data_IF_673518413197
#
_entry.id   IF_673518413197
#
_cell.length_a   1.000
_cell.length_b   1.000
_cell.length_c   1.000
_cell.angle_alpha   90.00
_cell.angle_beta   90.00
_cell.angle_gamma   90.00
#
_symmetry.space_group_name_H-M   'P 1'
#
loop_
_entity.id
_entity.type
_entity.pdbx_description
1 polymer ?
#
# COMPACT_ATOMS: atom_id res chain seq x y z
N UNK A 1 15.54 -10.91 -15.91
CA UNK A 1 16.16 -10.43 -17.60
C UNK A 1 15.53 -11.38 -17.91
N UNK A 2 15.62 -11.26 -19.26
CA UNK A 2 15.30 -12.11 -20.88
C UNK A 2 15.49 -13.49 -21.02
N UNK A 3 16.88 -13.37 -20.35
CA UNK A 3 18.37 -13.98 -21.03
C UNK A 3 17.89 -15.12 -19.46
N UNK A 4 17.30 -15.41 -18.40
CA UNK A 4 17.17 -16.14 -17.04
C UNK A 4 16.57 -17.44 -17.32
N UNK A 5 17.26 -18.21 -17.38
CA UNK A 5 16.80 -19.64 -17.93
C UNK A 5 16.12 -20.57 -16.62
N UNK A 6 15.33 -21.31 -16.85
CA UNK A 6 14.48 -22.44 -15.82
C UNK A 6 15.76 -22.73 -14.71
N UNK A 7 16.93 -22.90 -15.38
CA UNK A 7 18.00 -23.64 -14.84
C UNK A 7 18.63 -22.78 -13.87
N UNK A 8 18.90 -21.63 -14.18
CA UNK A 8 18.88 -20.70 -13.17
C UNK A 8 18.41 -20.35 -12.06
N UNK A 9 17.03 -20.41 -12.40
CA UNK A 9 15.91 -20.61 -11.07
C UNK A 9 15.99 -21.16 -10.46
N UNK A 10 16.52 -23.14 -10.54
CA UNK A 10 16.89 -24.01 -9.58
C UNK A 10 17.28 -24.09 -7.84
N UNK A 11 16.58 -23.94 -7.13
CA UNK A 11 17.28 -23.96 -5.91
C UNK A 11 18.77 -24.11 -5.29
N UNK A 12 19.59 -24.02 -4.68
CA UNK A 12 20.98 -23.48 -4.88
C UNK A 12 21.91 -23.15 -6.19
N UNK A 13 21.19 -22.38 -6.92
CA UNK A 13 22.19 -21.37 -7.99
C UNK A 13 22.68 -21.02 -7.00
N UNK A 14 23.84 -20.11 -7.89
CA UNK A 14 24.07 -18.80 -8.07
C UNK A 14 23.44 -17.47 -8.02
N UNK A 15 22.36 -17.65 -8.76
CA UNK A 15 21.33 -16.93 -9.07
C UNK A 15 20.58 -16.54 -8.18
N UNK A 16 20.09 -17.08 -7.37
CA UNK A 16 19.15 -17.50 -5.87
C UNK A 16 19.82 -16.34 -4.74
N UNK A 17 21.05 -16.74 -4.62
CA UNK A 17 21.76 -15.68 -3.63
C UNK A 17 21.94 -14.39 -4.10
N UNK A 18 21.91 -13.80 -5.25
CA UNK A 18 21.68 -12.49 -5.83
C UNK A 18 20.67 -11.70 -5.98
N UNK A 19 19.32 -12.69 -5.26
CA UNK A 19 17.97 -11.84 -4.95
C UNK A 19 18.36 -11.48 -3.70
N UNK A 20 18.07 -10.07 -3.38
CA UNK A 20 17.56 -9.19 -2.24
C UNK A 20 16.77 -9.48 -1.54
N UNK A 21 16.07 -10.69 -1.26
CA UNK A 21 14.99 -11.03 -0.37
C UNK A 21 15.03 -12.33 0.34
N UNK A 22 14.69 -12.38 1.24
CA UNK A 22 14.30 -13.27 2.77
C UNK A 22 13.52 -14.70 1.82
N UNK A 23 12.36 -14.38 0.72
CA UNK A 23 11.14 -15.60 0.52
C UNK A 23 12.04 -15.56 -0.75
N UNK A 24 10.86 -16.40 -1.78
CA UNK A 24 11.49 -16.84 -3.20
C UNK A 24 9.58 -16.91 -3.46
N UNK A 25 8.86 -16.05 -4.57
CA UNK A 25 8.12 -16.35 -5.01
C UNK A 25 8.11 -17.64 -5.40
N UNK A 26 6.64 -18.54 -5.23
CA UNK A 26 6.40 -19.46 -5.66
C UNK A 26 6.31 -19.94 -7.36
N UNK A 27 5.98 -19.12 -7.96
CA UNK A 27 6.20 -19.13 -9.77
C UNK A 27 7.55 -19.10 -10.14
N UNK A 28 8.04 -18.46 -9.26
CA UNK A 28 9.94 -17.97 -9.45
C UNK A 28 9.89 -16.36 -9.67
N UNK A 29 10.67 -16.05 -10.06
CA UNK A 29 10.97 -14.56 -10.64
C UNK A 29 10.41 -14.29 -11.70
N UNK A 30 9.06 -13.04 -11.73
CA UNK A 30 8.53 -12.93 -12.75
C UNK A 30 8.56 -11.33 -13.54
N UNK A 31 8.53 -11.44 -14.40
CA UNK A 31 8.12 -9.82 -14.64
C UNK A 31 6.52 -9.51 -14.29
N UNK A 32 6.69 -8.40 -13.67
CA UNK A 32 4.60 -8.03 -12.89
C UNK A 32 4.26 -7.21 -14.06
N UNK A 33 5.05 -6.62 -14.78
CA UNK A 33 4.11 -6.42 -16.03
C UNK A 33 3.62 -6.96 -17.44
N UNK A 34 3.43 -8.32 -17.04
CA UNK A 34 3.46 -8.83 -18.17
C UNK A 34 1.73 -9.83 -17.64
N UNK A 35 1.30 -8.80 -18.86
CA UNK A 35 -0.62 -9.06 -19.04
C UNK A 35 -0.67 -10.62 -18.22
N UNK A 36 -0.35 -12.02 -18.74
CA UNK A 36 -0.53 -12.65 -18.05
C UNK A 36 -0.25 -13.11 -16.54
N UNK A 37 0.67 -12.73 -16.25
CA UNK A 37 1.03 -12.11 -14.81
C UNK A 37 0.08 -11.39 -13.68
N UNK A 38 0.08 -10.38 -14.12
CA UNK A 38 -1.24 -9.33 -13.65
C UNK A 38 -2.98 -10.15 -13.52
N UNK A 39 -3.27 -10.47 -15.00
CA UNK A 39 -4.16 -11.46 -14.54
C UNK A 39 -4.24 -12.88 -13.63
N UNK A 40 -3.34 -13.68 -13.35
CA UNK A 40 -3.09 -14.52 -12.46
C UNK A 40 -2.91 -14.01 -11.16
N UNK A 41 -2.27 -12.46 -10.87
CA UNK A 41 -2.26 -12.27 -9.66
C UNK A 41 -3.83 -11.88 -9.01
N UNK A 42 -4.76 -10.73 -10.28
CA UNK A 42 -5.90 -10.90 -9.95
C UNK A 42 -7.16 -11.91 -9.69
N UNK A 43 -6.75 -13.29 -10.75
CA UNK A 43 -7.48 -14.18 -10.54
C UNK A 43 -7.45 -15.15 -9.12
N UNK A 44 -5.85 -14.84 -8.12
CA UNK A 44 -5.64 -15.40 -7.76
C UNK A 44 -5.96 -15.05 -6.06
N UNK A 45 -5.99 -13.36 -5.93
CA UNK A 45 -6.85 -12.74 -5.10
C UNK A 45 -7.94 -12.55 -5.16
N UNK A 46 -8.90 -12.61 -5.92
CA UNK A 46 -10.47 -12.98 -6.04
C UNK A 46 -11.16 -14.10 -5.77
N UNK A 47 -10.01 -15.04 -6.02
CA UNK A 47 -10.71 -16.81 -5.68
C UNK A 47 -10.17 -16.93 -4.01
N UNK A 48 -9.10 -16.00 -3.83
CA UNK A 48 -9.12 -16.11 -1.79
C UNK A 48 -10.11 -15.07 -1.25
N UNK A 49 -11.24 -14.37 -2.25
CA UNK A 49 -11.80 -13.61 -1.58
C UNK A 49 -11.50 -12.41 -0.99
N UNK A 50 -10.88 -12.02 -1.67
CA UNK A 50 -10.19 -10.77 -1.53
C UNK A 50 -10.64 -9.73 -2.30
N UNK A 51 -11.46 -8.67 -2.07
CA UNK A 51 -12.43 -7.99 -2.76
C UNK A 51 -11.60 -7.02 -3.98
N UNK A 52 -10.64 -6.54 -3.66
CA UNK A 52 -10.00 -5.41 -4.27
C UNK A 52 -8.50 -5.40 -4.33
N UNK A 53 -7.43 -5.44 -4.84
CA UNK A 53 -6.29 -5.17 -4.69
C UNK A 53 -5.75 -3.87 -4.94
N UNK A 54 -4.73 -3.08 -3.86
CA UNK A 54 -4.16 -2.03 -4.27
C UNK A 54 -2.98 -2.18 -5.64
N UNK A 55 -2.91 -1.34 -6.41
CA UNK A 55 -1.38 -1.07 -7.18
C UNK A 55 -1.16 0.32 -6.56
N UNK A 56 0.50 -0.22 -5.98
CA UNK A 56 1.22 0.90 -5.31
C UNK A 56 1.79 1.53 -6.42
N UNK A 57 1.56 2.83 -6.23
CA UNK A 57 2.53 3.73 -7.06
C UNK A 57 3.47 4.25 -6.80
N UNK A 58 4.76 3.97 -6.62
CA UNK A 58 5.92 4.25 -6.03
C UNK A 58 6.42 6.20 -6.41
N UNK A 59 6.47 7.14 -5.57
CA UNK A 59 6.86 8.30 -6.51
C UNK A 59 7.97 8.36 -7.11
N UNK A 60 9.29 7.75 -6.95
CA UNK A 60 9.87 7.66 -7.80
C UNK A 60 10.21 7.32 -9.45
N UNK A 61 8.54 7.26 -9.86
CA UNK A 61 8.63 6.77 -11.12
C UNK A 61 8.01 8.15 -11.77
N UNK A 62 7.73 9.20 -11.21
CA UNK A 62 6.79 10.39 -11.50
C UNK A 62 7.33 11.22 -11.20
N UNK A 63 8.60 11.75 -10.70
CA UNK A 63 9.20 12.69 -9.97
C UNK A 63 9.99 13.95 -10.56
N UNK A 64 10.40 13.59 -12.40
CA UNK A 64 10.85 14.76 -12.61
C UNK A 64 10.21 15.57 -13.21
N UNK A 65 8.54 15.83 -12.86
CA UNK A 65 7.85 16.70 -13.23
C UNK A 65 7.58 17.07 -14.76
N UNK A 66 8.48 15.86 -15.07
CA UNK A 66 8.41 16.05 -17.06
C UNK A 66 7.36 15.59 -17.59
N UNK A 67 6.97 14.51 -16.87
CA UNK A 67 6.49 12.92 -17.81
C UNK A 67 5.15 12.64 -17.01
N UNK A 68 4.17 12.89 -17.29
CA UNK A 68 2.68 13.22 -16.70
C UNK A 68 1.95 11.52 -17.46
N UNK A 69 2.69 11.01 -18.08
CA UNK A 69 2.64 9.79 -19.01
C UNK A 69 1.92 8.85 -18.80
N UNK A 70 0.68 8.51 -19.06
CA UNK A 70 0.65 7.29 -18.15
C UNK A 70 0.79 6.03 -18.20
N UNK A 71 1.71 5.63 -16.93
CA UNK A 71 2.17 4.29 -16.70
C UNK A 71 1.33 3.05 -18.03
N UNK A 72 2.36 2.46 -18.89
CA UNK A 72 1.56 1.44 -19.56
C UNK A 72 1.18 0.20 -18.62
N UNK A 73 1.84 -0.46 -17.60
CA UNK A 73 1.66 -1.07 -16.66
C UNK A 73 -0.12 -0.70 -16.16
N UNK A 74 0.00 0.74 -15.57
CA UNK A 74 -1.17 0.75 -14.89
C UNK A 74 -2.29 0.55 -16.13
N UNK A 75 -2.68 0.96 -17.11
CA UNK A 75 -3.40 1.10 -18.37
C UNK A 75 -3.76 -0.27 -18.21
N UNK A 76 -2.94 -1.29 -18.66
CA UNK A 76 -3.03 -2.63 -18.74
C UNK A 76 -3.40 -3.67 -17.72
N UNK A 77 -3.12 -3.07 -16.46
CA UNK A 77 -3.52 -3.64 -15.33
C UNK A 77 -5.27 -3.54 -15.16
N UNK A 78 -5.41 -2.11 -15.84
CA UNK A 78 -6.86 -1.66 -15.01
C UNK A 78 -7.36 -2.28 -16.43
N UNK A 79 -7.22 -2.35 -17.91
CA UNK A 79 -8.16 -3.14 -18.67
C UNK A 79 -8.44 -4.74 -18.72
N UNK A 80 -7.49 -5.40 -17.84
CA UNK A 80 -7.34 -6.65 -17.55
C UNK A 80 -8.01 -7.13 -16.00
N UNK A 81 -8.63 -5.71 -15.33
CA UNK A 81 -9.18 -5.63 -14.11
C UNK A 81 -10.46 -5.27 -14.25
N UNK A 82 -10.71 -4.85 -15.51
CA UNK A 82 -11.95 -4.68 -15.91
C UNK A 82 -12.73 -6.15 -16.66
N UNK A 83 -11.60 -6.55 -17.36
CA UNK A 83 -11.91 -8.00 -18.32
C UNK A 83 -12.47 -9.08 -17.60
N UNK A 84 -11.82 -9.03 -15.93
CA UNK A 84 -12.11 -10.16 -14.93
C UNK A 84 -13.49 -9.55 -14.39
N UNK A 85 -13.54 -8.13 -14.64
CA UNK A 85 -14.56 -7.90 -13.54
C UNK A 85 -14.12 -7.36 -12.04
N UNK A 86 -12.77 -7.58 -11.75
CA UNK A 86 -12.20 -7.60 -10.89
C UNK A 86 -11.14 -6.18 -10.92
N UNK A 87 -11.89 -5.48 -10.22
CA UNK A 87 -11.52 -3.54 -10.14
C UNK A 87 -10.36 -3.44 -8.97
N UNK A 88 -9.45 -3.00 -9.15
CA UNK A 88 -8.35 -2.54 -8.43
C UNK A 88 -8.32 -1.02 -8.21
N UNK A 89 -7.86 -0.72 -6.92
CA UNK A 89 -7.82 0.70 -6.59
C UNK A 89 -6.20 1.33 -6.73
N UNK A 90 -5.56 2.81 -6.48
CA UNK A 90 -4.26 3.12 -6.15
C UNK A 90 -3.90 3.02 -5.05
N UNK A 91 -2.78 2.93 -4.94
CA UNK A 91 -2.41 3.44 -3.37
C UNK A 91 -0.98 3.70 -3.62
N UNK A 92 -0.89 5.38 -3.07
CA UNK A 92 0.02 6.14 -3.57
C UNK A 92 0.35 6.31 -2.04
N UNK A 93 1.74 6.39 -2.04
CA UNK A 93 2.70 6.86 -1.08
C UNK A 93 3.52 8.10 -1.84
N UNK A 94 3.47 9.55 -0.37
CA UNK A 94 3.34 10.80 -0.66
C UNK A 94 4.74 10.45 0.75
N UNK A 95 6.13 10.32 0.36
CA UNK A 95 6.55 10.28 0.88
C UNK A 95 8.40 11.33 1.04
N UNK A 96 8.64 11.56 -0.02
CA UNK A 96 10.19 11.76 -0.84
C UNK A 96 10.70 13.27 -0.67
N UNK A 97 11.95 13.26 0.37
CA UNK A 97 12.43 14.08 0.40
C UNK A 97 13.36 13.99 -1.31
N UNK A 98 13.23 14.94 -2.37
CA UNK A 98 14.58 14.23 -3.66
C UNK A 98 15.28 15.80 -3.28
N UNK A 99 16.56 15.59 -3.30
CA UNK A 99 17.46 16.90 -3.17
C UNK A 99 17.37 17.98 -4.12
N UNK A 100 16.62 18.08 -5.47
CA UNK A 100 16.49 18.77 -6.64
C UNK A 100 15.44 19.43 -6.00
N UNK A 101 14.04 19.26 -5.28
CA UNK A 101 12.62 19.73 -5.42
C UNK A 101 12.44 20.27 -3.87
N UNK A 102 12.02 20.86 -4.23
CA UNK A 102 11.30 22.00 -2.86
C UNK A 102 10.33 21.12 -2.55
N UNK A 103 9.74 20.86 -1.10
CA UNK A 103 8.27 20.81 -0.43
C UNK A 103 7.61 21.76 -1.23
N UNK A 104 7.13 23.05 -2.03
CA UNK A 104 6.03 22.97 -2.59
C UNK A 104 5.81 22.64 -4.41
N UNK A 105 7.27 22.78 -4.72
CA UNK A 105 6.92 22.10 -5.85
C UNK A 105 6.59 20.34 -6.30
N UNK A 106 7.21 19.39 -5.28
CA UNK A 106 6.57 18.60 -4.55
C UNK A 106 4.92 18.40 -4.62
N UNK A 107 4.61 19.10 -3.55
CA UNK A 107 3.26 19.20 -3.17
C UNK A 107 2.07 19.73 -4.63
N UNK A 108 2.69 20.63 -5.02
CA UNK A 108 1.91 20.84 -6.40
C UNK A 108 2.09 19.73 -7.39
N UNK A 109 3.19 18.94 -7.55
CA UNK A 109 3.27 18.05 -8.64
C UNK A 109 2.34 16.71 -8.28
N UNK A 110 2.50 16.38 -7.22
CA UNK A 110 1.57 15.39 -6.54
C UNK A 110 -0.14 15.77 -6.84
N UNK A 111 -0.38 17.01 -6.56
CA UNK A 111 -1.95 17.19 -6.94
C UNK A 111 -1.90 17.28 -8.32
N UNK A 112 -1.17 17.94 -8.96
CA UNK A 112 -1.18 17.78 -10.74
C UNK A 112 -1.73 16.26 -11.47
N UNK A 113 -0.27 15.47 -10.68
CA UNK A 113 -0.36 13.78 -10.71
C UNK A 113 -1.79 12.91 -10.38
N UNK A 114 -1.96 13.53 -9.48
CA UNK A 114 -3.36 12.45 -8.89
C UNK A 114 -4.18 13.29 -9.22
N UNK A 115 -4.63 14.41 -9.28
CA UNK A 115 -5.76 15.03 -10.55
C UNK A 115 -5.88 14.45 -11.93
N UNK A 116 -4.79 14.31 -12.64
CA UNK A 116 -4.70 13.34 -13.74
C UNK A 116 -4.51 11.65 -13.94
N UNK A 117 -4.75 11.20 -12.90
CA UNK A 117 -5.02 10.21 -12.84
C UNK A 117 -6.04 9.56 -12.28
N UNK A 118 -6.94 10.64 -11.88
CA UNK A 118 -8.44 10.39 -10.67
C UNK A 118 -9.71 10.72 -12.32
N UNK A 119 -9.04 12.26 -12.97
CA UNK A 119 -9.45 12.92 -14.02
C UNK A 119 -9.67 11.49 -15.20
N UNK A 120 -8.49 10.78 -15.44
CA UNK A 120 -8.38 10.01 -16.98
C UNK A 120 -8.84 8.25 -16.54
N UNK A 121 -8.85 7.46 -15.45
CA UNK A 121 -9.28 6.41 -14.77
C UNK A 121 -9.86 6.80 -14.00
N UNK A 122 -10.78 7.96 -13.13
CA UNK A 122 -11.50 7.33 -12.30
C UNK A 122 -12.54 6.94 -12.54
N UNK A 123 -13.65 6.98 -13.90
CA UNK A 123 -14.00 6.41 -14.53
C UNK A 123 -13.98 5.18 -15.19
N UNK A 124 -12.84 4.54 -15.06
CA UNK A 124 -12.90 3.42 -15.70
C UNK A 124 -13.37 2.33 -15.09
N UNK A 125 -14.29 0.66 -15.85
CA UNK A 125 -14.93 0.08 -15.45
C UNK A 125 -13.68 -0.65 -14.01
N UNK A 126 -12.35 -0.61 -14.52
CA UNK A 126 -11.75 -1.30 -13.45
C UNK A 126 -10.78 -1.02 -12.65
N UNK A 127 -11.11 0.17 -12.58
CA UNK A 127 -10.94 1.16 -10.90
C UNK A 127 -12.38 1.18 -10.21
N UNK A 128 -11.61 0.24 -8.63
CA UNK A 128 -12.94 0.08 -7.72
C UNK A 128 -12.94 1.55 -7.46
N UNK A 129 -14.65 0.99 -6.64
CA UNK A 129 -15.80 2.47 -6.62
C UNK A 129 -16.21 2.53 -5.74
N UNK A 130 -16.19 2.88 -4.54
CA UNK A 130 -16.97 3.05 -2.98
C UNK A 130 -18.12 4.06 -3.23
N UNK A 131 -19.41 4.04 -3.07
CA UNK A 131 -20.46 5.25 -3.17
C UNK A 131 -20.30 5.84 -4.87
N UNK A 132 -19.96 5.28 -5.35
CA UNK A 132 -19.81 5.47 -6.91
C UNK A 132 -18.61 6.16 -7.15
N UNK A 133 -17.86 6.81 -5.87
CA UNK A 133 -16.34 7.56 -5.98
C UNK A 133 -15.33 6.48 -6.47
N UNK A 134 -14.22 6.68 -7.18
CA UNK A 134 -12.62 6.09 -7.01
C UNK A 134 -12.36 5.90 -6.05
N UNK A 135 -12.22 5.13 -5.63
CA UNK A 135 -11.52 4.63 -4.32
C UNK A 135 -9.50 5.06 -4.90
N UNK A 136 -9.35 6.02 -3.70
CA UNK A 136 -8.16 6.37 -3.45
C UNK A 136 -6.99 6.23 -2.42
N UNK A 137 -5.96 5.38 -2.22
CA UNK A 137 -5.29 5.05 -1.01
C UNK A 137 -4.30 6.16 -0.94
N UNK A 138 -4.52 6.93 -0.08
CA UNK A 138 -3.21 7.85 -0.02
C UNK A 138 -2.26 7.83 1.42
N UNK A 139 -0.61 7.42 1.23
CA UNK A 139 -0.43 6.86 2.39
C UNK A 139 0.37 8.47 2.78
N UNK A 140 0.29 9.34 3.75
CA UNK A 140 1.22 10.62 4.06
C UNK A 140 2.22 10.10 5.16
N UNK A 141 3.40 9.41 4.59
CA UNK A 141 4.40 8.83 5.37
C UNK A 141 4.99 9.93 6.50
N UNK A 142 4.72 9.20 7.62
CA UNK A 142 5.05 10.13 8.69
C UNK A 142 4.67 11.34 8.99
N UNK A 143 3.59 12.05 8.65
CA UNK A 143 3.01 13.17 8.49
C UNK A 143 3.53 14.34 7.74
N UNK A 144 3.95 14.30 6.72
CA UNK A 144 4.93 14.93 5.50
C UNK A 144 4.04 16.06 5.15
N UNK A 145 2.89 15.50 5.25
CA UNK A 145 1.66 17.22 5.15
C UNK A 145 0.78 17.19 5.96
N UNK A 146 1.06 18.00 6.19
CA UNK A 146 0.37 18.52 7.63
C UNK A 146 -0.95 18.87 7.84
N UNK A 147 -1.65 18.46 8.20
CA UNK A 147 -3.72 18.76 7.90
C UNK A 147 -4.27 20.20 7.38
N UNK A 148 -3.98 20.92 7.40
CA UNK A 148 -4.29 22.28 7.07
C UNK A 148 -3.67 22.02 5.03
N UNK A 149 -2.60 21.81 4.72
CA UNK A 149 -1.99 21.54 3.88
C UNK A 149 -2.53 19.93 3.10
N UNK A 150 -2.68 19.41 3.85
CA UNK A 150 -3.69 17.94 3.26
C UNK A 150 -5.11 18.14 3.20
N UNK A 151 -5.38 19.02 3.67
CA UNK A 151 -7.19 19.77 3.40
C UNK A 151 -7.10 20.21 1.86
N UNK A 152 -6.03 20.95 1.71
CA UNK A 152 -6.10 21.70 0.24
C UNK A 152 -5.70 20.88 -0.75
N UNK A 153 -4.94 19.86 -0.38
CA UNK A 153 -4.61 18.69 -1.40
C UNK A 153 -5.61 18.35 -1.79
N UNK A 154 -6.23 17.46 -1.17
CA UNK A 154 -7.68 17.23 -1.09
C UNK A 154 -8.53 18.03 -1.97
N UNK A 155 -8.89 18.75 -1.54
CA UNK A 155 -10.11 19.84 -1.92
C UNK A 155 -8.85 20.25 -3.49
N UNK A 156 -7.96 20.85 -3.69
CA UNK A 156 -7.15 21.05 -4.99
C UNK A 156 -7.05 19.80 -6.46
N UNK A 157 -7.36 18.58 -5.85
CA UNK A 157 -7.37 17.32 -6.56
C UNK A 157 -8.64 17.11 -7.12
N UNK A 158 -9.76 17.47 -6.16
CA UNK A 158 -10.90 16.99 -6.06
C UNK A 158 -11.55 18.25 -7.04
N UNK A 159 -11.09 19.43 -7.01
CA UNK A 159 -11.82 20.74 -8.08
C UNK A 159 -11.20 20.32 -9.07
N UNK A 160 -10.10 19.82 -9.73
CA UNK A 160 -9.73 19.53 -10.76
C UNK A 160 -10.14 18.01 -11.53
N UNK A 161 -10.18 17.28 -10.58
CA UNK A 161 -10.33 15.63 -11.47
C UNK A 161 -11.79 15.34 -11.40
N UNK A 162 -12.60 16.14 -9.82
CA UNK A 162 -14.11 15.51 -9.52
C UNK A 162 -13.83 14.82 -8.06
N UNK A 163 -14.95 14.12 -7.31
CA UNK A 163 -14.63 14.25 -5.98
C UNK A 163 -14.10 12.65 -6.37
N UNK A 164 -13.28 11.93 -4.81
CA UNK A 164 -12.44 10.68 -4.98
C UNK A 164 -13.03 10.14 -3.21
N UNK A 165 -13.29 9.08 -3.75
CA UNK A 165 -13.46 8.25 -1.80
C UNK A 165 -11.69 8.00 -1.42
N UNK A 166 -11.74 8.94 -0.92
CA UNK A 166 -10.13 9.03 0.04
C UNK A 166 -10.20 7.93 1.29
N UNK A 167 -9.33 7.19 1.07
CA UNK A 167 -8.50 6.43 2.13
C UNK A 167 -7.39 6.78 2.26
N UNK A 168 -7.29 7.13 3.54
CA UNK A 168 -6.44 8.07 4.42
C UNK A 168 -5.29 7.19 5.40
N UNK A 169 -4.29 6.67 4.66
CA UNK A 169 -3.41 6.37 6.21
C UNK A 169 -2.31 7.77 6.54
N UNK A 170 -1.86 7.94 7.85
CA UNK A 170 -1.23 8.69 8.44
C UNK A 170 -1.19 8.66 9.97
N UNK A 171 -0.47 9.58 10.40
CA UNK A 171 -0.61 9.97 11.89
C UNK A 171 -1.90 10.36 12.35
N UNK A 172 -2.12 9.45 13.51
CA UNK A 172 -3.86 9.77 14.07
C UNK A 172 -3.81 10.71 15.05
N UNK A 173 -4.34 11.99 13.89
CA UNK A 173 -4.31 13.34 14.35
C UNK A 173 -6.37 13.77 14.86
N UNK A 174 -6.09 14.22 15.29
CA UNK A 174 -7.88 14.97 15.46
C UNK A 174 -8.13 15.85 14.10
N UNK A 175 -7.39 16.61 13.99
CA UNK A 175 -7.11 17.41 12.68
C UNK A 175 -7.12 16.79 11.02
N UNK A 176 -6.33 15.64 11.05
CA UNK A 176 -6.22 15.01 10.05
C UNK A 176 -8.09 14.34 9.86
N UNK A 177 -8.38 13.80 11.01
CA UNK A 177 -9.70 12.92 10.83
C UNK A 177 -10.87 14.25 10.26
N UNK A 178 -10.98 14.98 10.70
CA UNK A 178 -12.24 16.21 10.64
C UNK A 178 -12.24 16.78 9.30
N UNK A 179 -11.01 16.34 8.35
CA UNK A 179 -10.85 16.50 6.81
C UNK A 179 -12.07 15.92 6.53
N UNK A 180 -13.62 16.88 5.47
CA UNK A 180 -14.38 16.27 5.16
C UNK A 180 -13.95 15.48 3.81
N UNK A 181 -12.82 15.58 2.84
CA UNK A 181 -13.03 15.07 2.01
C UNK A 181 -12.59 13.39 2.10
N UNK A 182 -11.44 12.83 3.41
CA UNK A 182 -11.22 11.41 4.12
C UNK A 182 -12.47 11.35 4.37
N UNK A 183 -13.01 9.94 3.50
CA UNK A 183 -14.30 8.87 3.41
C UNK A 183 -13.58 7.52 4.64
N UNK A 184 -12.55 7.37 4.48
CA UNK A 184 -11.65 6.27 5.27
C UNK A 184 -10.28 6.64 6.19
N UNK A 185 -10.43 5.62 7.15
CA UNK A 185 -8.71 5.64 7.54
C UNK A 185 -8.10 4.52 8.18
N UNK A 186 -7.02 4.64 8.26
CA UNK A 186 -5.78 3.61 8.36
C UNK A 186 -5.59 3.65 9.66
N UNK A 187 -4.74 3.31 10.77
CA UNK A 187 -4.16 3.71 11.52
C UNK A 187 -2.59 3.73 11.07
N UNK A 188 -1.75 4.61 11.30
CA UNK A 188 -0.06 4.70 10.51
C UNK A 188 0.47 3.49 10.74
N UNK A 189 1.04 2.81 9.88
CA UNK A 189 1.93 2.14 10.38
C UNK A 189 2.47 0.73 11.25
N UNK A 190 1.27 0.56 11.55
CA UNK A 190 0.78 -0.59 13.05
C UNK A 190 1.97 -1.43 12.93
N UNK A 191 2.56 -1.39 12.25
CA UNK A 191 3.84 -2.59 12.05
C UNK A 191 4.95 -2.24 12.82
N UNK A 192 5.33 -1.26 12.86
CA UNK A 192 6.30 -0.63 13.69
C UNK A 192 6.13 -0.91 15.50
N UNK A 193 5.08 -0.81 15.98
CA UNK A 193 4.84 -1.89 17.12
C UNK A 193 5.22 -3.01 16.80
N UNK A 194 5.28 -3.97 15.99
CA UNK A 194 5.30 -5.39 16.06
C UNK A 194 6.59 -5.62 15.87
N UNK A 195 7.50 -5.04 14.89
CA UNK A 195 8.75 -5.41 14.76
C UNK A 195 9.56 -5.66 16.18
N UNK A 196 10.23 -6.91 16.30
CA UNK A 196 11.14 -6.95 16.65
C UNK A 196 12.88 -7.10 16.45
N UNK A 197 13.71 -6.43 17.27
CA UNK A 197 15.23 -6.14 16.89
C UNK A 197 15.87 -7.27 16.45
N UNK A 198 16.26 -7.10 15.57
CA UNK A 198 16.80 -8.38 14.45
C UNK A 198 17.62 -9.40 15.58
N UNK A 199 17.70 -9.19 16.93
CA UNK A 199 18.58 -10.53 17.51
C UNK A 199 17.87 -10.56 18.60
N UNK A 200 16.43 -10.05 18.89
CA UNK A 200 15.43 -10.33 20.08
C UNK A 200 14.57 -11.51 19.56
N UNK A 201 14.02 -12.43 20.01
CA UNK A 201 13.40 -13.09 20.54
C UNK A 201 12.68 -12.73 21.63
N UNK A 202 12.04 -11.79 21.41
CA UNK A 202 10.61 -11.29 22.39
C UNK A 202 9.42 -11.41 22.07
N UNK A 203 8.51 -11.12 22.61
CA UNK A 203 6.92 -11.61 22.38
C UNK A 203 6.31 -9.47 21.86
N UNK A 204 5.91 -9.97 20.73
CA UNK A 204 5.05 -9.16 20.04
C UNK A 204 4.69 -8.23 21.09
N UNK A 205 4.81 -6.82 21.38
CA UNK A 205 4.37 -5.39 21.63
C UNK A 205 2.72 -5.66 21.52
N UNK A 206 2.05 -6.74 21.33
CA UNK A 206 0.36 -6.93 20.69
C UNK A 206 -0.14 -5.24 21.71
N UNK A 207 0.28 -5.00 23.34
CA UNK A 207 -0.86 -4.04 23.80
C UNK A 207 -0.94 -2.99 23.00
N UNK A 208 0.41 -2.57 22.50
CA UNK A 208 0.81 -1.06 22.05
C UNK A 208 -0.10 -1.21 20.68
N UNK A 209 0.19 -2.11 20.12
CA UNK A 209 -0.75 -2.26 19.15
C UNK A 209 -2.37 -1.97 19.39
N UNK A 210 -3.03 -2.48 20.32
CA UNK A 210 -4.29 -2.79 21.02
C UNK A 210 -4.55 -1.23 20.68
N UNK A 211 -3.31 -0.65 22.14
CA UNK A 211 -4.08 0.91 22.13
C UNK A 211 -3.82 1.65 21.46
N UNK A 212 -3.01 1.33 20.33
CA UNK A 212 -2.79 2.43 18.94
C UNK A 212 -4.29 2.35 18.73
N UNK A 213 -4.62 0.85 17.76
CA UNK A 213 -5.67 0.69 17.12
C UNK A 213 -6.89 1.29 17.51
N UNK A 214 -7.19 1.22 19.26
CA UNK A 214 -8.78 1.76 20.34
C UNK A 214 -8.87 3.10 19.67
N UNK A 215 -7.81 4.04 19.93
CA UNK A 215 -7.33 5.37 19.90
C UNK A 215 -8.21 5.85 18.53
N UNK A 216 -7.13 5.13 17.41
CA UNK A 216 -7.84 5.32 15.97
C UNK A 216 -9.20 4.86 15.49
N UNK A 217 -9.64 3.96 16.12
CA UNK A 217 -11.18 3.40 16.05
C UNK A 217 -11.80 5.08 16.74
N UNK A 218 -11.25 5.15 17.84
CA UNK A 218 -12.65 6.14 18.83
C UNK A 218 -12.53 7.12 17.60
N UNK A 219 -11.08 7.60 17.21
CA UNK A 219 -10.99 9.08 16.59
C UNK A 219 -11.95 9.29 15.49
N UNK A 220 -11.74 7.65 14.56
CA UNK A 220 -12.76 7.90 13.05
C UNK A 220 -13.96 7.52 13.21
N UNK A 221 -14.31 6.53 14.49
CA UNK A 221 -15.85 6.90 15.07
C UNK A 221 -16.33 8.17 15.44
N UNK A 222 -15.77 9.01 16.13
CA UNK A 222 -15.68 10.24 16.45
C UNK A 222 -15.94 11.18 15.19
N UNK A 223 -15.22 11.26 14.11
CA UNK A 223 -15.47 11.65 13.14
C UNK A 223 -16.01 11.28 11.95
N UNK A 224 -16.91 10.17 12.31
CA UNK A 224 -18.21 10.01 10.77
C UNK A 224 -17.00 8.89 10.18
N UNK A 225 -16.29 8.65 10.16
CA UNK A 225 -14.91 7.76 9.10
C UNK A 225 -15.29 6.50 9.00
N UNK A 226 -15.02 5.78 7.96
CA UNK A 226 -14.73 4.15 8.28
C UNK A 226 -13.74 3.75 8.62
N UNK A 227 -13.39 2.62 8.91
CA UNK A 227 -11.88 2.55 9.83
C UNK A 227 -11.69 1.07 9.27
N UNK A 228 -10.03 1.01 8.71
CA UNK A 228 -9.69 -0.05 8.03
C UNK A 228 -8.78 -0.68 9.14
N UNK A 229 -8.37 -2.01 8.86
CA UNK A 229 -7.44 -2.42 9.78
C UNK A 229 -5.99 -2.65 8.69
N UNK A 230 -4.76 -2.68 8.97
CA UNK A 230 -3.68 -3.56 8.11
C UNK A 230 -3.58 -4.55 8.55
N UNK A 231 -3.87 -5.68 8.47
CA UNK A 231 -2.86 -7.13 8.73
C UNK A 231 -1.91 -7.59 7.76
N UNK A 232 -0.63 -8.00 8.69
CA UNK A 232 0.28 -8.36 8.31
C UNK A 232 0.51 -9.77 7.73
N UNK A 233 1.44 -10.08 7.23
CA UNK A 233 1.97 -12.15 6.65
C UNK A 233 3.32 -12.06 7.74
N UNK A 234 3.85 -11.09 7.35
CA UNK A 234 5.28 -10.87 7.67
C UNK A 234 5.70 -9.79 7.31
N UNK A 235 7.31 -9.48 8.09
CA UNK A 235 8.32 -8.35 7.28
C UNK A 235 9.18 -8.89 7.47
N UNK A 236 10.16 -8.65 6.69
CA UNK A 236 11.75 -8.96 6.80
C UNK A 236 12.78 -8.22 6.11
N UNK A 237 12.92 -6.70 6.71
CA UNK A 237 14.02 -5.82 5.75
C UNK A 237 15.34 -5.83 6.21
N UNK A 238 16.01 -7.18 6.69
CA UNK A 238 17.19 -6.84 6.87
C UNK A 238 18.29 -7.09 5.87
N UNK A 239 17.45 -7.47 4.41
CA UNK A 239 18.19 -7.48 3.03
C UNK A 239 18.03 -6.29 2.43
N UNK A 240 17.50 -4.98 3.17
CA UNK A 240 17.36 -4.03 2.31
C UNK A 240 18.64 -3.31 2.46
N UNK A 241 19.51 -3.00 1.09
CA UNK A 241 20.88 -2.42 1.23
C UNK A 241 21.21 -0.93 2.02
N UNK A 242 21.81 -0.91 2.49
CA UNK A 242 22.27 -0.08 3.56
C UNK A 242 21.24 0.00 5.23
N UNK A 243 20.59 -0.80 5.53
CA UNK A 243 19.82 -0.83 6.64
C UNK A 243 20.04 -2.37 7.43
N UNK A 244 21.08 -2.71 7.47
CA UNK A 244 21.00 -4.12 8.13
C UNK A 244 20.66 -3.56 9.64
N UNK A 245 19.68 -4.62 10.56
CA UNK A 245 19.21 -4.48 11.77
C UNK A 245 17.52 -3.52 11.84
N UNK A 246 17.41 -3.30 10.79
CA UNK A 246 15.48 -2.78 10.60
C UNK A 246 14.97 -4.45 11.25
N UNK A 247 13.78 -3.93 11.59
CA UNK A 247 13.04 -5.19 13.13
C UNK A 247 12.37 -5.91 11.96
N UNK A 248 11.99 -7.32 12.35
CA UNK A 248 11.40 -8.19 11.20
C UNK A 248 10.25 -8.60 12.48
N UNK A 249 9.29 -8.86 11.49
CA UNK A 249 8.11 -10.00 11.90
C UNK A 249 8.09 -11.10 11.54
N UNK A 250 8.09 -11.70 12.11
CA UNK A 250 8.33 -13.83 11.89
C UNK A 250 7.14 -14.42 11.11
N UNK A 251 7.06 -14.97 10.02
CA UNK A 251 5.41 -15.47 9.78
C UNK A 251 4.82 -16.33 10.87
N UNK A 252 6.22 -17.31 11.56
CA UNK A 252 5.79 -18.47 12.64
C UNK A 252 4.82 -19.34 12.03
N UNK A 253 5.09 -19.75 10.60
CA UNK A 253 4.39 -21.17 10.09
C UNK A 253 2.73 -20.24 9.25
N UNK A 254 2.83 -19.30 9.40
CA UNK A 254 1.28 -18.23 9.12
C UNK A 254 0.37 -18.08 10.41
N UNK A 255 1.14 -18.82 11.58
CA UNK A 255 0.07 -18.13 12.66
C UNK A 255 -0.30 -16.52 13.33
N UNK A 256 1.47 -15.94 12.83
CA UNK A 256 1.16 -14.33 12.87
C UNK A 256 -0.06 -13.57 12.36
N UNK A 257 -0.30 -14.08 10.87
CA UNK A 257 -1.25 -14.00 9.83
C UNK A 257 -2.58 -13.62 10.61
N UNK A 258 -3.11 -15.32 10.98
CA UNK A 258 -4.09 -15.71 11.88
C UNK A 258 -4.19 -14.84 13.37
N UNK A 259 -3.11 -14.57 14.09
CA UNK A 259 -3.41 -13.90 15.22
C UNK A 259 -3.33 -12.28 14.97
N UNK A 260 -2.90 -11.70 13.75
CA UNK A 260 -3.48 -10.56 13.75
C UNK A 260 -4.66 -10.61 13.06
N UNK A 261 -5.28 -10.77 12.46
CA UNK A 261 -6.84 -10.73 11.88
C UNK A 261 -7.63 -11.00 13.23
N UNK A 262 -7.59 -12.15 14.16
CA UNK A 262 -8.20 -12.61 15.61
C UNK A 262 -7.85 -10.99 16.19
N UNK A 263 -7.13 -10.73 16.63
CA UNK A 263 -6.78 -9.34 17.43
C UNK A 263 -7.55 -8.47 16.96
N UNK A 264 -7.44 -8.01 15.70
CA UNK A 264 -8.10 -6.89 15.09
C UNK A 264 -9.77 -7.19 14.67
N UNK A 265 -10.48 -7.94 14.90
CA UNK A 265 -12.00 -8.41 14.73
C UNK A 265 -12.49 -7.76 15.85
N UNK A 266 -11.55 -7.64 17.29
CA UNK A 266 -12.08 -6.93 18.42
C UNK A 266 -12.89 -5.70 18.05
N UNK A 267 -11.85 -4.71 16.77
CA UNK A 267 -12.14 -3.62 17.03
C UNK A 267 -13.24 -3.10 16.34
N UNK A 268 -13.70 -4.26 15.31
CA UNK A 268 -14.86 -4.33 14.55
C UNK A 268 -14.94 -3.20 13.19
N UNK A 269 -13.54 -3.44 12.81
CA UNK A 269 -13.44 -2.63 11.79
C UNK A 269 -14.42 -2.47 10.75
N UNK A 270 -14.34 -1.55 9.47
CA UNK A 270 -15.18 -1.88 8.56
C UNK A 270 -14.88 -2.16 7.33
N UNK A 271 -13.40 -2.42 6.89
CA UNK A 271 -12.62 -3.34 6.03
C UNK A 271 -11.19 -3.88 6.52
N UNK A 272 -10.40 -4.56 5.86
CA UNK A 272 -9.02 -5.20 6.08
C UNK A 272 -8.42 -4.99 4.58
N UNK A 273 -7.26 -4.33 5.33
CA UNK A 273 -6.15 -4.51 4.32
C UNK A 273 -5.05 -5.49 4.41
N UNK A 274 -5.33 -6.06 3.61
CA UNK A 274 -3.70 -7.09 3.99
C UNK A 274 -2.42 -6.61 3.09
N UNK A 275 -1.00 -6.67 3.75
CA UNK A 275 -0.43 -6.12 3.47
C UNK A 275 1.22 -7.03 3.29
N UNK A 276 1.72 -7.53 2.60
CA UNK A 276 1.61 -7.37 0.66
C UNK A 276 1.66 -8.06 0.28
N UNK A 277 1.13 -8.22 -0.98
CA UNK A 277 0.79 -9.23 -1.66
C UNK A 277 2.13 -9.45 -2.84
N UNK A 278 2.96 -9.21 -2.86
CA UNK A 278 4.23 -9.38 -3.73
C UNK A 278 5.53 -8.43 -3.38
N UNK A 279 5.86 -7.88 -1.82
CA UNK A 279 6.89 -6.89 -1.50
C UNK A 279 8.00 -8.06 -1.17
N UNK A 280 8.47 -8.49 -2.05
CA UNK A 280 9.75 -9.68 -2.11
C UNK A 280 10.79 -9.50 -1.29
N UNK A 281 11.01 -8.07 -1.31
CA UNK A 281 12.39 -7.26 -1.06
C UNK A 281 11.91 -6.55 0.91
N UNK A 282 11.12 -6.03 1.19
CA UNK A 282 10.66 -6.36 2.41
C UNK A 282 10.32 -7.87 3.27
N UNK A 283 10.33 -8.45 2.14
CA UNK A 283 9.74 -9.83 2.55
C UNK A 283 8.21 -10.18 2.96
N UNK A 284 7.40 -9.04 2.98
CA UNK A 284 6.11 -8.90 2.85
C UNK A 284 5.01 -9.02 1.73
N UNK A 285 5.20 -10.63 1.89
CA UNK A 285 4.01 -11.41 0.81
C UNK A 285 3.43 -12.52 1.53
N UNK A 286 2.53 -12.33 1.08
CA UNK A 286 1.11 -13.81 0.89
C UNK A 286 1.55 -15.45 0.33
#
# INVERSE_FOLDING_TARGET
DPATTIEQLRPGSSWRRNLNCAGYPLPGPYDPGRPGIIRWQLETARNAGIECMYLHLWPSLWDDGADLTPQPLFERALDIAAELGYPIAIHDEIAFRRPNITKAQLFENSVRRTALLVRRYGKHPGWYKTDGLPVYYFQNWNGWIKPPELERYFAEVEKQAGPVYWVYEGPDSEAAFRIPQIRAVLSHNNSWFLHTPPHGAGPHPWEKLDASMERAVKLARKHGKKFGMMVYTRFNNNFDRGNPGRGRIPAENGMFFVDSVRRTMKFKPDFYIFTQWNDFEESAFI
#
